data_IF_104384598255
#
_entry.id   IF_104384598255
#
_cell.length_a   1.000
_cell.length_b   1.000
_cell.length_c   1.000
_cell.angle_alpha   90.00
_cell.angle_beta   90.00
_cell.angle_gamma   90.00
#
_symmetry.space_group_name_H-M   'P 1'
#
loop_
_entity.id
_entity.type
_entity.pdbx_description
1 polymer ?
#
# COMPACT_ATOMS: atom_id res chain seq x y z
N UNK A 1 10.91 20.46 -10.11
CA UNK A 1 11.22 19.71 -8.72
C UNK A 1 9.48 20.02 -8.00
N UNK A 2 9.11 18.82 -7.52
CA UNK A 2 7.36 18.97 -7.04
C UNK A 2 7.11 18.12 -5.99
N UNK A 3 6.75 19.06 -5.12
CA UNK A 3 6.13 18.54 -3.84
C UNK A 3 5.19 18.30 -3.16
N UNK A 4 4.89 17.17 -3.08
CA UNK A 4 3.76 16.62 -2.64
C UNK A 4 3.09 16.54 -1.41
N UNK A 5 2.48 17.40 -0.74
CA UNK A 5 2.00 17.61 0.65
C UNK A 5 0.64 16.48 1.33
N UNK A 6 0.64 16.29 2.14
CA UNK A 6 -1.06 15.68 2.84
C UNK A 6 -0.23 13.62 2.53
N UNK A 7 0.59 13.54 2.06
CA UNK A 7 0.73 12.55 2.11
C UNK A 7 0.54 11.32 3.36
N UNK A 8 0.66 11.94 4.27
CA UNK A 8 0.64 11.32 5.68
C UNK A 8 -0.70 11.24 6.11
N UNK A 9 -1.71 12.01 5.44
CA UNK A 9 -2.90 11.98 6.11
C UNK A 9 -3.96 10.78 5.96
N UNK A 10 -4.67 10.60 6.98
CA UNK A 10 -5.58 9.38 7.03
C UNK A 10 -6.84 9.06 6.11
N UNK A 11 -6.79 8.88 5.54
CA UNK A 11 -8.32 9.26 4.63
C UNK A 11 -9.31 8.27 4.27
N UNK A 12 -9.80 7.67 5.21
CA UNK A 12 -10.72 6.21 5.89
C UNK A 12 -11.22 7.43 6.84
N UNK A 13 -12.57 6.45 7.07
CA UNK A 13 -13.47 6.85 8.10
C UNK A 13 -13.53 4.96 8.89
N UNK A 14 -13.75 5.16 10.04
CA UNK A 14 -14.10 3.90 10.99
C UNK A 14 -15.66 3.33 10.87
N UNK A 15 -15.29 1.60 10.44
CA UNK A 15 -15.90 0.97 9.85
C UNK A 15 -16.21 1.11 8.42
N UNK A 16 -15.53 1.97 7.46
CA UNK A 16 -15.17 2.18 6.41
C UNK A 16 -14.69 0.73 5.59
N UNK A 17 -14.31 0.64 4.62
CA UNK A 17 -13.21 -0.11 4.02
C UNK A 17 -11.67 0.63 4.00
N UNK A 18 -10.94 -0.12 3.27
CA UNK A 18 -9.68 0.84 2.71
C UNK A 18 -9.69 2.21 1.98
N UNK A 19 -9.26 3.05 1.92
CA UNK A 19 -9.36 3.98 1.16
C UNK A 19 -7.87 4.49 0.15
N UNK A 20 -7.56 4.31 -0.83
CA UNK A 20 -6.52 4.71 -1.92
C UNK A 20 -5.99 6.03 -2.44
N UNK A 21 -5.33 6.97 -2.37
CA UNK A 21 -5.32 7.81 -3.07
C UNK A 21 -4.29 8.34 -3.45
N UNK A 22 -3.97 8.07 -5.22
CA UNK A 22 -2.76 8.53 -5.65
C UNK A 22 -2.47 9.74 -5.68
N UNK A 23 -1.20 10.25 -5.38
CA UNK A 23 -0.22 11.65 -5.33
C UNK A 23 0.26 11.88 -6.90
N UNK A 24 0.84 10.76 -7.32
CA UNK A 24 1.79 10.92 -8.70
C UNK A 24 2.07 9.45 -9.18
N UNK A 25 1.71 9.92 -10.52
CA UNK A 25 2.23 8.61 -11.31
C UNK A 25 2.63 9.20 -12.29
N UNK A 26 4.12 8.71 -12.67
CA UNK A 26 5.05 9.02 -14.05
C UNK A 26 5.95 7.36 -14.73
N UNK A 27 6.20 7.53 -15.64
CA UNK A 27 6.72 6.01 -15.87
C UNK A 27 7.13 4.90 -15.20
N UNK A 28 7.83 5.84 -14.36
CA UNK A 28 8.99 4.84 -13.84
C UNK A 28 8.73 4.62 -12.42
N UNK A 29 7.64 5.48 -11.81
CA UNK A 29 7.06 5.38 -10.26
C UNK A 29 6.03 5.98 -10.42
N UNK A 30 5.20 5.28 -9.32
CA UNK A 30 3.78 6.02 -8.98
C UNK A 30 4.00 5.65 -7.17
N UNK A 31 3.36 7.12 -6.47
CA UNK A 31 3.08 7.13 -5.08
C UNK A 31 2.16 7.12 -5.15
N UNK A 32 1.33 6.63 -3.90
CA UNK A 32 -0.01 6.87 -2.98
C UNK A 32 -0.09 6.48 -1.45
N UNK A 33 -1.18 6.99 -0.94
CA UNK A 33 -1.27 6.68 0.81
C UNK A 33 -2.67 5.47 0.64
N UNK A 34 -2.18 4.26 1.39
CA UNK A 34 -3.16 3.66 1.88
C UNK A 34 -3.80 3.63 2.79
N UNK A 35 -4.88 3.69 3.37
CA UNK A 35 -5.60 4.33 4.54
C UNK A 35 -6.59 2.99 5.06
N UNK A 36 -5.91 2.36 6.33
CA UNK A 36 -6.63 1.06 6.66
C UNK A 36 -7.39 1.02 8.16
N UNK A 37 -8.60 1.66 8.16
CA UNK A 37 -9.04 1.86 9.24
C UNK A 37 -8.88 0.18 10.51
N UNK A 38 -8.92 0.55 11.70
CA UNK A 38 -8.72 -0.79 12.48
C UNK A 38 -9.61 -1.72 11.73
N UNK A 39 -9.47 -2.91 12.28
CA UNK A 39 -10.17 -3.99 11.88
C UNK A 39 -11.01 -4.12 10.62
N UNK A 40 -10.36 -3.13 9.64
CA UNK A 40 -11.05 -3.22 8.25
C UNK A 40 -10.38 -4.61 7.68
N UNK A 41 -10.93 -4.75 6.42
CA UNK A 41 -10.55 -5.76 5.26
C UNK A 41 -9.80 -5.48 4.44
N UNK A 42 -8.17 -5.90 3.76
CA UNK A 42 -7.53 -5.47 2.53
C UNK A 42 -8.03 -6.64 1.89
N UNK A 43 -8.77 -6.18 0.75
CA UNK A 43 -9.17 -7.06 -0.65
C UNK A 43 -8.11 -6.77 -1.44
N UNK A 44 -7.31 -6.09 -1.47
CA UNK A 44 -6.69 -5.90 -2.78
C UNK A 44 -5.91 -7.24 -3.47
N UNK A 45 -5.63 -7.02 -4.86
CA UNK A 45 -5.14 -8.55 -5.45
C UNK A 45 -3.44 -7.75 -5.59
N UNK A 46 -2.24 -8.80 -6.08
CA UNK A 46 -1.53 -8.68 -6.19
C UNK A 46 -1.23 -7.53 -7.41
N UNK A 47 -0.20 -6.99 -6.96
CA UNK A 47 0.05 -6.11 -8.34
C UNK A 47 1.00 -6.60 -9.40
N UNK A 48 1.39 -6.08 -10.92
CA UNK A 48 2.34 -6.14 -11.24
C UNK A 48 3.39 -5.79 -11.64
N UNK A 49 3.65 -4.31 -10.42
CA UNK A 49 5.27 -4.10 -10.54
C UNK A 49 5.71 -4.73 -9.03
N UNK A 50 6.80 -4.19 -8.57
CA UNK A 50 7.19 -4.25 -7.51
C UNK A 50 6.64 -3.13 -6.94
N UNK A 51 6.59 -3.44 -5.27
CA UNK A 51 6.39 -2.27 -4.21
C UNK A 51 6.77 -2.15 -2.47
N UNK A 52 6.72 -0.78 -2.48
CA UNK A 52 7.10 -0.56 -1.63
C UNK A 52 6.15 -0.15 -0.65
N UNK A 53 6.24 -0.38 0.57
CA UNK A 53 5.13 0.22 1.66
C UNK A 53 6.32 0.96 2.76
N UNK A 54 5.33 2.02 3.45
CA UNK A 54 6.10 2.41 4.51
C UNK A 54 5.39 2.90 5.23
N UNK A 55 5.36 2.22 6.47
CA UNK A 55 4.31 2.76 7.69
C UNK A 55 4.40 3.62 8.03
N UNK A 56 3.57 4.98 7.80
CA UNK A 56 3.38 6.30 8.88
C UNK A 56 3.36 6.37 10.19
N UNK A 57 1.95 5.52 10.40
CA UNK A 57 1.22 5.57 11.56
C UNK A 57 0.61 4.25 11.58
N UNK A 58 0.39 4.11 12.85
CA UNK A 58 -0.23 2.78 12.88
C UNK A 58 0.20 1.02 13.43
N UNK A 59 -0.68 0.14 13.96
CA UNK A 59 0.13 -1.27 13.66
C UNK A 59 -1.26 -2.23 13.13
N UNK A 60 -0.60 -3.41 12.56
CA UNK A 60 -1.15 -3.95 11.88
C UNK A 60 -0.05 -5.24 11.64
N UNK A 61 -0.50 -6.19 10.66
CA UNK A 61 0.37 -7.23 10.34
C UNK A 61 0.38 -7.02 8.48
N UNK A 62 1.39 -7.91 7.86
CA UNK A 62 1.43 -7.86 6.26
C UNK A 62 1.53 -9.67 6.22
N UNK A 63 1.05 -10.22 5.78
CA UNK A 63 0.70 -11.59 5.42
C UNK A 63 0.90 -11.84 3.97
N UNK A 64 1.94 -13.19 3.37
CA UNK A 64 1.60 -13.56 2.50
C UNK A 64 1.62 -14.70 2.55
N UNK A 65 1.85 -15.90 1.22
CA UNK A 65 0.76 -16.68 1.34
C UNK A 65 1.95 -17.98 2.33
N UNK A 66 3.25 -17.44 2.42
CA UNK A 66 4.49 -18.48 3.20
C UNK A 66 4.35 -17.56 4.53
N UNK A 67 4.11 -16.15 4.99
CA UNK A 67 4.76 -15.40 5.87
C UNK A 67 3.77 -14.50 6.32
N UNK A 68 3.74 -14.18 7.93
CA UNK A 68 2.94 -12.70 8.10
C UNK A 68 3.91 -12.50 9.03
N UNK A 69 4.23 -10.67 8.87
CA UNK A 69 5.16 -9.65 9.67
C UNK A 69 4.39 -8.73 10.32
N UNK A 70 4.71 -8.90 11.96
CA UNK A 70 4.56 -7.18 12.27
C UNK A 70 4.54 -6.02 11.73
N UNK A 71 4.00 -5.21 11.15
CA UNK A 71 4.47 -3.55 11.12
C UNK A 71 3.96 -2.53 12.03
N UNK A 72 4.45 -1.26 11.89
CA UNK A 72 4.35 -0.39 12.67
C UNK A 72 5.09 0.70 12.48
N UNK A 73 4.85 2.28 12.87
CA UNK A 73 5.72 3.03 12.26
C UNK A 73 7.03 3.00 12.09
N UNK A 74 7.39 3.43 10.97
CA UNK A 74 8.93 3.29 10.43
C UNK A 74 9.24 1.97 9.63
N UNK A 75 7.96 0.70 9.30
CA UNK A 75 8.64 -0.21 8.73
C UNK A 75 8.98 -0.11 7.44
N UNK A 76 9.29 -0.69 6.50
CA UNK A 76 9.96 -0.66 5.13
C UNK A 76 9.28 -2.14 5.14
N UNK A 77 8.65 -2.33 3.98
CA UNK A 77 8.27 -3.51 3.52
C UNK A 77 8.26 -3.84 2.01
N UNK A 78 9.35 -4.35 0.88
CA UNK A 78 9.45 -4.98 -0.11
C UNK A 78 8.25 -5.78 -0.54
N UNK A 79 7.51 -5.50 -1.46
CA UNK A 79 6.75 -6.84 -2.13
C UNK A 79 6.98 -6.98 -3.89
N UNK A 80 7.57 -8.13 -3.86
CA UNK A 80 7.70 -8.14 -5.74
C UNK A 80 6.46 -8.54 -6.16
N UNK A 81 6.76 -7.93 -7.52
CA UNK A 81 5.86 -7.99 -8.50
C UNK A 81 5.14 -9.79 -8.45
N UNK A 82 3.70 -9.64 -8.65
CA UNK A 82 3.00 -10.62 -8.53
C UNK A 82 2.68 -11.23 -7.10
N UNK A 83 3.56 -11.06 -6.07
CA UNK A 83 3.02 -12.07 -4.62
C UNK A 83 2.17 -11.79 -4.36
N UNK A 84 1.18 -12.28 -3.83
CA UNK A 84 -0.40 -12.00 -3.24
C UNK A 84 0.10 -11.86 -1.70
N UNK A 85 -0.55 -10.72 -1.18
CA UNK A 85 -0.12 -9.77 -0.18
C UNK A 85 -1.56 -9.55 0.62
N UNK A 86 -1.63 -9.21 1.93
CA UNK A 86 -2.88 -8.39 2.21
C UNK A 86 -2.78 -8.03 4.10
N UNK A 87 -2.75 -6.71 4.13
CA UNK A 87 -2.62 -6.35 5.49
C UNK A 87 -3.40 -7.15 6.68
N UNK A 88 -3.64 -7.63 7.36
CA UNK A 88 -4.27 -8.53 8.31
C UNK A 88 -3.78 -7.58 9.87
N UNK A 89 -4.60 -8.28 11.02
CA UNK A 89 -4.55 -7.76 11.92
C UNK A 89 -4.41 -6.47 12.39
N UNK A 90 -5.47 -5.31 11.89
CA UNK A 90 -5.03 -4.07 11.93
C UNK A 90 -5.33 -3.39 12.90
N UNK A 91 -4.66 -3.99 14.46
CA UNK A 91 -5.33 -2.98 15.50
C UNK A 91 -5.14 -1.23 16.06
N UNK A 92 -4.67 -0.96 14.82
CA UNK A 92 -4.59 0.72 14.80
C UNK A 92 -4.86 1.06 13.22
N UNK A 93 -5.79 2.25 13.14
CA UNK A 93 -5.78 2.57 11.99
C UNK A 93 -4.26 3.07 11.16
N UNK A 94 -4.21 1.99 10.27
CA UNK A 94 -2.86 2.48 9.62
C UNK A 94 -3.26 3.01 8.32
N UNK A 95 -1.94 4.40 8.44
CA UNK A 95 -1.53 5.02 7.48
C UNK A 95 0.28 4.41 7.00
N UNK A 96 -0.37 4.18 5.49
CA UNK A 96 0.96 3.66 4.83
C UNK A 96 1.34 4.15 2.80
N UNK A 97 2.45 4.76 3.21
CA UNK A 97 2.78 5.03 2.16
C UNK A 97 3.47 3.82 0.77
N UNK A 98 2.86 4.34 -0.17
CA UNK A 98 3.49 2.92 -1.21
C UNK A 98 3.46 3.72 -2.38
N UNK A 99 4.96 2.79 -2.69
CA UNK A 99 5.66 3.30 -3.89
C UNK A 99 5.42 2.01 -5.14
N UNK A 100 5.23 2.03 -6.00
CA UNK A 100 5.13 1.40 -7.41
C UNK A 100 6.23 1.66 -8.34
N UNK A 101 6.94 0.43 -8.96
CA UNK A 101 7.87 0.54 -9.85
C UNK A 101 7.99 -0.46 -10.41
N UNK A 102 7.86 -0.19 -11.50
CA UNK A 102 7.38 1.09 -12.49
C UNK A 102 6.16 1.54 -12.15
N UNK A 103 5.05 2.54 -12.42
CA UNK A 103 4.29 3.06 -12.19
C UNK A 103 2.91 1.97 -11.91
N UNK A 104 2.24 2.03 -10.82
CA UNK A 104 1.21 1.33 -10.37
C UNK A 104 -0.12 0.98 -11.91
N UNK A 105 0.47 -0.60 -12.19
CA UNK A 105 -0.96 -1.06 -13.89
C UNK A 105 0.32 -0.74 -15.13
N UNK A 106 1.61 -0.21 -14.97
CA UNK A 106 2.03 -0.09 -16.05
C UNK A 106 2.25 -1.19 -16.59
N UNK A 107 2.77 -2.24 -16.20
CA UNK A 107 3.13 -3.87 -16.74
C UNK A 107 1.63 -4.58 -17.06
N UNK A 108 0.90 -4.13 -16.32
CA UNK A 108 -0.70 -4.79 -16.48
C UNK A 108 -0.60 -4.53 -17.61
N UNK A 109 -0.83 -3.20 -18.26
CA UNK A 109 -0.85 -2.60 -19.55
C UNK A 109 -0.74 -3.00 -20.79
N UNK A 110 0.93 -3.89 -20.79
CA UNK A 110 1.30 -4.49 -21.75
C UNK A 110 1.74 -5.71 -21.91
N UNK A 111 0.82 -6.68 -20.75
CA UNK A 111 0.63 -8.03 -20.97
C UNK A 111 -0.34 -8.54 -21.46
N UNK A 112 -1.15 -7.84 -22.08
CA UNK A 112 -2.73 -7.78 -22.85
C UNK A 112 -2.58 -8.10 -24.42
N UNK A 113 -1.22 -7.69 -24.57
CA UNK A 113 -0.86 -7.22 -26.17
C UNK A 113 -0.20 -8.38 -27.05
#
# INVERSE_FOLDING_TARGET
MQVLSGADRFGAQAGEPPHWVEHLSVPDLSVGTYSLPAGSVDTQDPHTEDEIYVVLRGRGALATDDATADVGPGSVVFVPAGETHHFVRIVEDLTVLVLFAPAEGARASTTGM
#
